data_IF_794250546424
#
_entry.id   IF_794250546424
#
_cell.length_a   1.000
_cell.length_b   1.000
_cell.length_c   1.000
_cell.angle_alpha   90.00
_cell.angle_beta   90.00
_cell.angle_gamma   90.00
#
_symmetry.space_group_name_H-M   'P 1'
#
loop_
_entity.id
_entity.type
_entity.pdbx_description
1 polymer ?
#
# COMPACT_ATOMS: atom_id res chain seq x y z
N UNK A 1 -16.60 22.45 14.18
CA UNK A 1 -17.00 20.90 14.67
C UNK A 1 -16.51 19.99 14.05
N UNK A 2 -15.27 19.36 14.87
CA UNK A 2 -15.03 18.52 13.25
C UNK A 2 -15.85 17.55 13.22
N UNK A 3 -16.00 17.18 12.18
CA UNK A 3 -17.34 16.13 12.02
C UNK A 3 -17.16 14.36 12.61
N UNK A 4 -17.86 14.02 13.59
CA UNK A 4 -17.68 12.93 14.00
C UNK A 4 -16.85 11.64 13.89
N UNK A 5 -17.14 11.84 12.92
CA UNK A 5 -16.70 10.43 11.63
C UNK A 5 -15.37 10.22 11.94
N UNK A 6 -14.87 8.66 13.10
CA UNK A 6 -13.59 8.31 12.76
C UNK A 6 -13.48 7.78 11.49
N UNK A 7 -11.76 7.99 11.31
CA UNK A 7 -11.10 7.80 10.14
C UNK A 7 -9.68 6.66 10.82
N UNK A 8 -9.30 6.15 9.97
CA UNK A 8 -8.12 5.24 10.36
C UNK A 8 -6.93 5.36 9.72
N UNK A 9 -6.02 5.64 9.44
CA UNK A 9 -4.47 5.94 8.88
C UNK A 9 -3.60 4.41 9.19
N UNK A 10 -3.51 4.16 8.46
CA UNK A 10 -1.94 2.69 8.22
C UNK A 10 -0.97 3.70 7.74
N UNK A 11 0.09 3.36 8.61
CA UNK A 11 1.81 3.86 7.90
C UNK A 11 2.21 2.93 8.41
N UNK A 12 3.15 2.31 6.91
CA UNK A 12 3.60 1.28 6.57
C UNK A 12 4.94 1.73 6.80
N UNK A 13 6.49 1.53 7.30
CA UNK A 13 7.42 1.56 6.85
C UNK A 13 8.16 0.31 6.57
N UNK A 14 8.31 0.09 5.04
CA UNK A 14 9.01 -1.36 4.64
C UNK A 14 10.32 -1.45 5.16
N UNK A 15 10.91 -2.56 5.84
CA UNK A 15 11.31 -3.29 6.46
C UNK A 15 11.85 -2.49 7.52
N UNK A 16 10.94 -1.57 8.19
CA UNK A 16 11.81 -0.89 9.53
C UNK A 16 11.67 -1.60 10.71
N UNK A 17 13.02 -2.26 11.15
CA UNK A 17 13.49 -2.97 12.83
C UNK A 17 12.69 -2.36 13.73
N UNK A 18 11.94 -2.88 14.60
CA UNK A 18 11.00 -2.33 16.12
C UNK A 18 12.50 -1.72 17.01
N UNK A 19 13.52 -2.33 16.88
CA UNK A 19 14.59 -1.79 17.67
C UNK A 19 15.07 -0.67 17.16
N UNK A 20 15.09 -0.05 15.65
CA UNK A 20 15.14 0.97 15.47
C UNK A 20 14.33 2.10 16.02
N UNK A 21 13.85 1.85 16.14
CA UNK A 21 12.31 2.87 17.14
C UNK A 21 12.65 3.23 18.29
N UNK A 22 13.52 3.98 18.26
CA UNK A 22 13.89 4.55 19.81
C UNK A 22 13.97 6.16 19.68
N UNK A 23 14.03 7.18 21.09
CA UNK A 23 14.11 8.12 21.16
C UNK A 23 15.37 9.41 20.48
N UNK A 24 16.30 8.08 20.11
CA UNK A 24 17.43 9.30 19.80
C UNK A 24 17.75 8.69 18.19
N UNK A 25 16.96 7.67 17.61
CA UNK A 25 16.84 7.97 15.80
C UNK A 25 15.45 8.14 15.38
N UNK A 26 14.34 8.28 15.92
CA UNK A 26 12.99 8.03 15.57
C UNK A 26 12.33 8.78 16.95
N UNK A 27 12.58 10.44 17.17
CA UNK A 27 12.11 10.56 18.79
C UNK A 27 10.61 10.68 18.37
N UNK A 28 10.12 11.31 17.20
CA UNK A 28 8.46 11.27 17.10
C UNK A 28 7.30 9.96 16.77
N UNK A 29 8.26 9.29 16.19
CA UNK A 29 7.57 8.14 16.09
C UNK A 29 7.50 6.84 17.52
N UNK A 30 9.22 7.23 18.11
CA UNK A 30 8.71 6.97 19.56
C UNK A 30 7.51 7.26 20.94
N UNK A 31 7.85 8.62 20.53
CA UNK A 31 6.89 9.61 21.31
C UNK A 31 5.47 9.10 20.77
N UNK A 32 5.34 8.99 19.76
CA UNK A 32 3.72 8.34 19.34
C UNK A 32 3.16 6.91 20.05
N UNK A 33 4.41 6.75 19.56
CA UNK A 33 3.79 4.82 20.27
C UNK A 33 3.97 5.09 21.74
N UNK A 34 4.64 5.51 22.80
CA UNK A 34 4.44 5.74 24.22
C UNK A 34 3.40 6.42 24.40
N UNK A 35 2.51 6.96 23.45
CA UNK A 35 0.63 7.56 24.10
C UNK A 35 0.03 6.56 23.21
N UNK A 36 0.41 5.58 22.54
CA UNK A 36 -0.68 4.53 22.18
C UNK A 36 -0.15 3.25 22.70
N UNK A 37 -0.64 2.29 21.97
CA UNK A 37 0.04 1.03 21.96
C UNK A 37 1.24 0.31 21.58
N UNK A 38 2.08 -0.80 21.70
CA UNK A 38 2.79 -1.62 21.23
C UNK A 38 2.84 -2.78 21.26
N UNK A 39 2.68 -3.18 20.22
CA UNK A 39 2.38 -4.66 20.19
C UNK A 39 3.56 -5.84 19.62
N UNK A 40 4.17 -5.75 20.88
CA UNK A 40 5.43 -6.61 20.70
C UNK A 40 5.84 -7.91 20.67
N UNK A 41 4.43 -9.02 19.98
CA UNK A 41 4.44 -10.20 19.94
C UNK A 41 3.58 -10.24 18.00
N UNK A 42 3.55 -9.08 17.56
CA UNK A 42 2.91 -8.62 15.95
C UNK A 42 4.59 -9.32 14.72
N UNK A 43 3.90 -10.61 14.41
CA UNK A 43 4.96 -10.93 13.12
C UNK A 43 4.11 -10.84 11.59
N UNK A 44 4.67 -10.30 11.02
CA UNK A 44 4.84 -10.94 9.58
C UNK A 44 4.44 -11.97 9.35
N UNK A 45 3.57 -12.42 8.08
CA UNK A 45 3.18 -13.65 7.42
C UNK A 45 4.13 -14.28 6.99
N UNK A 46 4.68 -14.95 6.98
CA UNK A 46 5.47 -16.32 6.38
C UNK A 46 5.22 -16.63 4.83
N UNK A 47 5.78 -16.02 3.67
CA UNK A 47 7.19 -15.77 4.09
C UNK A 47 6.92 -13.83 3.97
N UNK A 48 8.23 -13.89 4.56
CA UNK A 48 8.14 -12.35 5.12
C UNK A 48 8.58 -11.45 4.05
N UNK A 49 7.75 -12.05 2.85
CA UNK A 49 7.90 -10.72 1.64
C UNK A 49 7.16 -9.20 1.82
N UNK A 50 7.17 -9.00 0.88
CA UNK A 50 6.70 -7.19 1.10
C UNK A 50 5.00 -7.32 0.64
N UNK A 51 5.23 -8.00 -0.89
CA UNK A 51 3.54 -7.87 -1.20
C UNK A 51 2.65 -9.05 -0.71
N UNK A 52 3.14 -10.72 0.12
CA UNK A 52 2.59 -11.18 0.52
C UNK A 52 1.85 -10.40 1.64
N UNK A 53 2.87 -9.88 2.15
CA UNK A 53 2.08 -8.96 4.03
C UNK A 53 1.75 -7.75 3.27
N UNK A 54 1.91 -7.49 1.99
CA UNK A 54 0.57 -6.27 2.00
C UNK A 54 -0.47 -7.12 1.51
N UNK A 55 -0.50 -8.30 1.02
CA UNK A 55 -2.13 -8.92 0.70
C UNK A 55 -2.84 -9.04 2.04
N UNK A 56 -1.86 -9.66 2.72
CA UNK A 56 -2.15 -10.15 4.02
C UNK A 56 -2.58 -9.11 5.01
N UNK A 57 -2.71 -7.70 4.67
CA UNK A 57 -2.97 -6.58 5.21
C UNK A 57 -4.23 -6.00 5.06
N UNK A 58 -4.55 -6.26 3.58
CA UNK A 58 -5.86 -5.63 3.34
C UNK A 58 -6.76 -6.48 2.79
N UNK A 59 -6.25 -8.09 2.99
CA UNK A 59 -7.21 -9.39 3.55
C UNK A 59 -7.85 -9.40 4.58
N UNK A 60 -6.87 -9.35 5.54
CA UNK A 60 -6.66 -10.06 6.92
C UNK A 60 -6.70 -11.79 7.08
N UNK A 61 -5.81 -12.43 5.95
CA UNK A 61 -5.87 -13.40 5.64
C UNK A 61 -4.47 -14.06 5.56
N UNK A 62 -3.95 -15.12 6.00
CA UNK A 62 -2.62 -16.08 5.49
C UNK A 62 -2.53 -16.07 3.94
N UNK A 63 -1.50 -16.18 3.22
CA UNK A 63 -1.39 -16.93 2.08
C UNK A 63 -1.58 -17.73 1.97
N UNK A 64 -2.25 -18.88 2.51
CA UNK A 64 -3.21 -20.15 1.95
C UNK A 64 -4.63 -19.73 2.17
N UNK A 65 -4.32 -18.72 1.87
CA UNK A 65 -6.11 -18.01 1.83
C UNK A 65 -6.44 -16.67 1.12
N UNK A 66 -5.47 -16.03 1.00
CA UNK A 66 -5.85 -14.99 -0.06
C UNK A 66 -5.01 -15.12 -1.41
N UNK A 67 -3.95 -16.85 -1.63
CA UNK A 67 -3.42 -17.08 -2.66
C UNK A 67 -2.31 -16.36 -3.08
N UNK A 68 -1.66 -15.27 -2.58
CA UNK A 68 -0.18 -14.92 -2.92
C UNK A 68 0.61 -15.03 -1.99
N UNK A 69 1.58 -16.21 -2.73
CA UNK A 69 2.28 -17.11 -1.65
C UNK A 69 3.75 -16.17 -1.87
N UNK A 70 4.15 -15.59 -2.39
CA UNK A 70 5.20 -14.89 -2.79
C UNK A 70 5.42 -13.51 -3.82
N UNK A 71 6.57 -12.94 -3.42
CA UNK A 71 6.53 -11.62 -4.80
C UNK A 71 7.03 -12.12 -5.99
N UNK A 72 7.02 -13.26 -6.34
CA UNK A 72 7.32 -13.57 -7.51
C UNK A 72 6.95 -16.03 -7.40
N UNK A 73 6.27 -15.97 -7.67
CA UNK A 73 5.45 -17.30 -7.93
C UNK A 73 4.84 -18.21 -9.40
N UNK A 74 4.90 -19.23 -9.08
CA UNK A 74 4.31 -20.17 -10.12
C UNK A 74 2.63 -19.81 -10.26
N UNK A 75 2.00 -18.81 -11.16
CA UNK A 75 0.36 -18.95 -11.38
C UNK A 75 0.12 -19.25 -12.89
N UNK A 76 -0.16 -20.45 -13.09
CA UNK A 76 0.14 -20.76 -14.51
C UNK A 76 -1.19 -19.97 -15.14
N UNK A 77 -2.25 -19.35 -14.39
CA UNK A 77 -3.53 -18.39 -15.22
C UNK A 77 -2.89 -17.32 -15.32
N UNK A 78 -2.64 -16.80 -14.60
CA UNK A 78 -2.00 -15.55 -14.56
C UNK A 78 -0.62 -15.17 -15.31
N UNK A 79 0.17 -15.80 -15.65
CA UNK A 79 2.23 -16.29 -15.91
C UNK A 79 1.63 -17.46 -16.53
N UNK A 80 1.26 -17.75 -17.35
CA UNK A 80 1.32 -19.06 -18.28
C UNK A 80 3.04 -19.22 -18.49
N UNK A 81 3.86 -18.78 -18.84
CA UNK A 81 5.31 -19.20 -19.62
C UNK A 81 6.20 -18.26 -18.44
N UNK A 82 6.10 -17.81 -17.18
CA UNK A 82 6.93 -17.28 -16.62
C UNK A 82 6.36 -17.04 -15.38
N UNK A 83 6.84 -16.85 -14.23
CA UNK A 83 6.95 -16.61 -12.92
C UNK A 83 5.91 -15.50 -13.01
N UNK A 84 4.93 -15.17 -12.23
CA UNK A 84 3.90 -14.35 -11.78
C UNK A 84 4.96 -13.53 -10.48
N UNK A 85 5.38 -12.36 -11.33
CA UNK A 85 5.68 -11.08 -10.91
C UNK A 85 4.72 -10.05 -10.32
N UNK A 86 4.51 -9.78 -9.04
CA UNK A 86 3.04 -8.92 -8.33
C UNK A 86 3.82 -8.01 -7.86
N UNK A 87 5.34 -7.14 -8.14
CA UNK A 87 5.71 -6.12 -8.39
C UNK A 87 5.59 -5.40 -9.67
N UNK A 88 5.60 -5.97 -10.80
CA UNK A 88 5.52 -5.61 -12.13
C UNK A 88 4.31 -5.42 -12.63
N UNK A 89 3.93 -3.99 -12.70
CA UNK A 89 2.46 -3.56 -13.33
C UNK A 89 1.83 -4.41 -13.95
N UNK A 90 2.20 -4.34 -15.62
CA UNK A 90 1.94 -4.86 -17.02
C UNK A 90 1.75 -6.57 -16.71
N UNK A 91 2.55 -7.28 -15.70
CA UNK A 91 2.11 -8.69 -15.49
C UNK A 91 1.01 -8.51 -14.47
N UNK A 92 1.08 -7.87 -13.54
CA UNK A 92 -0.33 -7.84 -12.55
C UNK A 92 -1.44 -7.64 -13.26
N UNK A 93 -1.68 -6.53 -14.20
CA UNK A 93 -2.96 -5.85 -14.86
C UNK A 93 -3.24 -7.21 -15.98
N UNK A 94 -2.61 -8.10 -16.53
CA UNK A 94 -2.22 -9.03 -17.31
C UNK A 94 -2.87 -10.52 -16.62
N UNK A 95 -2.26 -10.56 -15.09
CA UNK A 95 -2.35 -11.75 -14.37
C UNK A 95 -4.18 -11.21 -13.84
N UNK A 96 -4.48 -9.73 -13.56
CA UNK A 96 -6.17 -9.67 -12.87
C UNK A 96 -7.01 -10.30 -14.27
N UNK A 97 -6.84 -9.33 -14.94
CA UNK A 97 -7.56 -9.64 -16.48
C UNK A 97 -7.35 -11.46 -16.69
N UNK A 98 -6.64 -12.26 -16.45
CA UNK A 98 -6.57 -13.57 -16.98
C UNK A 98 -6.90 -14.27 -15.65
N UNK A 99 -7.33 -13.95 -14.15
CA UNK A 99 -7.97 -14.35 -13.22
C UNK A 99 -9.30 -13.59 -13.02
N UNK A 100 -9.94 -12.85 -14.34
CA UNK A 100 -11.30 -12.52 -14.61
C UNK A 100 -11.62 -11.29 -12.90
N UNK A 101 -10.41 -10.73 -12.57
CA UNK A 101 -10.49 -9.58 -12.00
C UNK A 101 -10.19 -10.84 -10.15
N UNK A 102 -10.64 -11.56 -10.32
CA UNK A 102 -9.51 -12.09 -8.79
C UNK A 102 -8.35 -12.43 -8.70
N UNK A 103 -7.90 -11.33 -8.49
CA UNK A 103 -6.03 -11.44 -8.07
C UNK A 103 -5.92 -11.70 -6.53
N UNK A 104 -6.95 -12.33 -5.53
CA UNK A 104 -6.97 -12.71 -4.39
C UNK A 104 -8.10 -13.54 -4.19
N UNK A 105 -7.74 -14.76 -3.50
CA UNK A 105 -8.97 -15.85 -3.69
C UNK A 105 -10.04 -15.68 -1.92
N UNK A 106 -9.88 -13.97 -1.86
CA UNK A 106 -10.43 -13.37 -0.71
C UNK A 106 -10.91 -12.27 -0.45
N UNK A 107 -12.07 -11.59 -0.56
CA UNK A 107 -12.15 -10.02 -0.93
C UNK A 107 -10.92 -8.89 -0.13
N UNK A 108 -10.91 -8.28 -0.46
CA UNK A 108 -9.79 -6.99 -0.06
C UNK A 108 -10.69 -5.97 0.64
N UNK A 109 -9.59 -5.41 1.27
CA UNK A 109 -10.18 -3.93 2.81
C UNK A 109 -10.96 -3.01 1.43
N UNK A 110 -10.54 -2.54 0.45
CA UNK A 110 -11.55 -1.68 -0.53
C UNK A 110 -12.76 -2.25 -0.68
N UNK A 111 -13.09 -3.58 -1.41
CA UNK A 111 -14.45 -4.16 -1.60
C UNK A 111 -15.24 -4.01 -0.51
N UNK A 112 -14.59 -4.50 1.31
CA UNK A 112 -15.22 -4.58 2.42
C UNK A 112 -15.79 -3.39 2.47
N UNK A 113 -14.74 -2.39 2.34
CA UNK A 113 -15.30 -0.78 2.64
C UNK A 113 -16.70 -0.20 1.63
N UNK A 114 -15.90 -0.86 0.63
CA UNK A 114 -17.19 -0.29 -0.73
C UNK A 114 -18.72 -0.80 -0.25
N UNK A 115 -18.56 -2.16 0.25
CA UNK A 115 -19.85 -2.74 0.70
C UNK A 115 -20.96 -2.00 1.40
N UNK A 116 -19.78 -1.64 2.58
CA UNK A 116 -20.72 -0.48 3.31
C UNK A 116 -20.39 0.93 3.77
N UNK A 117 -20.61 1.69 2.03
CA UNK A 117 -20.66 2.58 2.08
C UNK A 117 -18.93 3.25 2.98
N UNK A 118 -18.20 2.95 2.73
CA UNK A 118 -16.83 3.69 3.01
C UNK A 118 -15.72 3.53 1.91
N UNK A 119 -14.98 4.19 1.81
CA UNK A 119 -13.98 4.51 1.30
C UNK A 119 -12.61 4.27 1.49
N UNK A 120 -11.36 3.81 0.79
CA UNK A 120 -10.03 3.60 0.91
C UNK A 120 -9.18 4.51 -0.06
N UNK A 121 -8.44 4.86 0.55
CA UNK A 121 -7.00 5.56 -0.32
C UNK A 121 -5.99 5.14 -0.06
N UNK A 122 -4.91 5.06 -1.06
CA UNK A 122 -3.50 4.25 -1.08
C UNK A 122 -2.01 5.00 -1.49
N UNK A 123 -1.29 5.21 -0.69
CA UNK A 123 0.01 6.37 -1.26
C UNK A 123 1.26 5.13 -1.64
N UNK A 124 1.71 5.08 -2.09
CA UNK A 124 2.96 3.89 -1.87
C UNK A 124 4.08 4.49 -2.59
N UNK A 125 4.93 4.41 -2.07
CA UNK A 125 6.64 4.87 -2.85
C UNK A 125 7.32 3.18 -3.19
N UNK A 126 6.34 1.96 -3.25
CA UNK A 126 6.72 0.82 -3.52
C UNK A 126 6.82 0.43 -4.94
N UNK A 127 6.98 -0.94 -5.11
CA UNK A 127 6.50 -1.34 -6.27
C UNK A 127 5.74 -1.14 -7.24
N UNK A 128 5.53 -0.58 -8.30
CA UNK A 128 3.86 -0.58 -9.02
C UNK A 128 2.82 -1.46 -8.63
N UNK A 129 3.51 -2.76 -8.98
CA UNK A 129 2.11 -3.75 -8.41
C UNK A 129 2.14 -3.93 -7.18
N UNK A 130 3.12 -3.61 -6.18
CA UNK A 130 2.84 -3.84 -4.90
C UNK A 130 1.86 -2.76 -4.53
N UNK A 131 2.31 -1.73 -5.00
CA UNK A 131 0.91 0.05 -4.77
C UNK A 131 -0.70 -1.11 -5.31
N UNK A 132 -0.24 -1.56 -6.09
CA UNK A 132 -2.09 -2.00 -6.99
C UNK A 132 -2.37 -2.89 -5.81
N UNK A 133 -1.60 -3.74 -5.18
CA UNK A 133 -2.03 -4.83 -4.45
C UNK A 133 -2.70 -4.26 -3.10
N UNK A 134 -2.34 -2.99 -2.70
CA UNK A 134 -3.03 -2.48 -1.46
C UNK A 134 -4.69 -2.39 -1.74
N UNK A 135 -4.41 -1.72 -3.19
CA UNK A 135 -5.64 -1.47 -3.93
C UNK A 135 -6.34 -1.94 -5.04
N UNK A 136 -5.91 -3.14 -5.24
CA UNK A 136 -6.43 -3.11 -7.09
C UNK A 136 -7.85 -3.38 -7.79
N UNK A 137 -8.72 -3.00 -6.88
CA UNK A 137 -10.32 -2.10 -7.37
C UNK A 137 -10.37 -1.20 -7.33
N UNK A 138 -8.83 -0.74 -6.94
CA UNK A 138 -9.88 1.44 -7.29
C UNK A 138 -10.42 1.85 -8.38
N UNK A 139 -9.90 1.39 -9.73
CA UNK A 139 -10.67 2.24 -10.54
C UNK A 139 -12.18 1.95 -10.49
N UNK A 140 -12.42 0.50 -10.20
CA UNK A 140 -14.29 -0.57 -10.08
C UNK A 140 -14.30 0.13 -8.96
N UNK A 141 -13.45 0.63 -7.83
CA UNK A 141 -15.18 1.39 -6.90
C UNK A 141 -14.67 2.67 -6.51
N UNK A 142 -14.02 3.23 -7.46
CA UNK A 142 -14.06 5.10 -7.69
C UNK A 142 -12.64 5.52 -6.39
N UNK A 143 -11.97 4.85 -6.03
CA UNK A 143 -11.02 4.81 -4.94
C UNK A 143 -10.05 5.77 -5.55
N UNK A 144 -8.91 6.08 -4.14
CA UNK A 144 -7.91 6.78 -4.35
C UNK A 144 -6.71 5.99 -4.42
N UNK A 145 -5.61 6.07 -5.48
CA UNK A 145 -4.56 5.36 -5.48
C UNK A 145 -3.04 5.58 -6.00
N UNK A 146 -2.65 6.37 -5.32
CA UNK A 146 -0.90 7.12 -5.72
C UNK A 146 0.17 6.24 -5.74
N UNK A 147 0.53 6.22 -7.26
CA UNK A 147 1.52 5.27 -7.51
C UNK A 147 3.02 5.87 -7.59
N UNK A 148 3.91 6.62 -6.20
CA UNK A 148 5.07 7.62 -6.71
C UNK A 148 5.95 6.61 -8.01
N UNK A 149 6.48 5.17 -8.16
CA UNK A 149 6.94 4.22 -9.52
C UNK A 149 6.61 4.39 -10.81
N UNK A 150 5.09 4.72 -10.51
CA UNK A 150 4.25 4.55 -11.88
C UNK A 150 2.99 5.42 -11.43
N UNK A 151 3.27 6.77 -11.89
CA UNK A 151 2.27 7.97 -11.88
C UNK A 151 0.85 7.43 -12.71
N UNK A 152 0.93 7.17 -13.90
CA UNK A 152 0.10 6.58 -14.90
C UNK A 152 -0.53 5.18 -14.52
N UNK A 153 -0.26 4.90 -13.62
CA UNK A 153 -0.97 3.63 -12.90
C UNK A 153 -1.82 4.02 -11.65
N UNK A 154 -1.55 5.83 -11.30
CA UNK A 154 -2.45 6.00 -10.58
C UNK A 154 -4.05 6.22 -10.55
N UNK A 155 -4.98 6.27 -9.46
CA UNK A 155 -6.60 6.40 -9.95
C UNK A 155 -7.28 7.62 -8.90
N UNK A 156 -7.72 8.49 -9.37
CA UNK A 156 -8.38 8.68 -10.76
C UNK A 156 -7.10 8.72 -11.34
N UNK A 157 -7.33 8.55 -13.27
CA UNK A 157 -6.24 8.45 -14.20
C UNK A 157 -5.80 10.00 -14.21
N UNK A 158 -6.57 11.15 -14.28
CA UNK A 158 -6.01 12.56 -13.79
C UNK A 158 -5.57 12.95 -12.78
N UNK A 159 -5.70 12.30 -11.90
CA UNK A 159 -5.26 12.24 -10.31
C UNK A 159 -3.37 13.39 -10.98
N UNK A 160 -2.86 12.64 -11.60
CA UNK A 160 -1.52 13.81 -11.82
C UNK A 160 -1.34 15.01 -12.35
N UNK A 161 -2.45 15.64 -12.61
CA UNK A 161 -3.29 16.72 -13.51
C UNK A 161 -3.38 17.56 -12.13
N UNK A 162 -4.12 17.07 -11.11
CA UNK A 162 -3.62 18.35 -9.79
C UNK A 162 -3.18 18.03 -8.27
N UNK A 163 -1.82 16.98 -9.05
CA UNK A 163 -0.33 17.52 -8.32
C UNK A 163 0.91 17.99 -8.53
N UNK A 164 1.19 18.41 -7.92
CA UNK A 164 3.14 18.67 -8.30
C UNK A 164 3.82 17.33 -8.92
N UNK A 165 4.50 17.93 -9.24
CA UNK A 165 5.28 16.54 -10.50
C UNK A 165 5.92 15.80 -8.91
N UNK A 166 5.81 14.73 -9.21
CA UNK A 166 7.00 13.79 -8.44
C UNK A 166 8.21 14.15 -8.63
N UNK A 167 8.79 14.05 -6.91
CA UNK A 167 10.26 13.93 -7.21
C UNK A 167 11.26 13.09 -8.35
N UNK A 168 12.30 13.24 -8.88
CA UNK A 168 13.06 12.30 -9.43
C UNK A 168 13.27 10.98 -8.44
N UNK A 169 13.16 9.83 -8.19
CA UNK A 169 14.04 8.57 -7.84
C UNK A 169 15.17 8.90 -7.23
N UNK A 170 15.34 8.78 -5.70
CA UNK A 170 16.67 8.67 -4.96
C UNK A 170 17.05 7.96 -3.85
N UNK A 171 17.94 7.22 -3.38
CA UNK A 171 18.06 6.88 -2.30
C UNK A 171 19.50 7.26 -1.46
N UNK A 172 18.85 7.60 -0.36
CA UNK A 172 17.50 7.03 0.12
C UNK A 172 16.25 8.30 0.03
N UNK A 173 15.21 7.59 -0.52
CA UNK A 173 13.94 8.58 -1.33
C UNK A 173 13.16 9.04 -0.18
N UNK A 174 13.78 10.44 0.31
CA UNK A 174 13.37 11.08 1.46
C UNK A 174 12.37 11.85 0.78
N UNK A 175 12.72 12.63 -0.34
CA UNK A 175 11.70 13.29 -1.27
C UNK A 175 10.36 13.03 -1.19
N UNK A 176 10.22 11.62 -1.57
CA UNK A 176 9.55 10.37 -2.25
C UNK A 176 8.38 10.50 -0.67
N UNK A 177 9.17 10.56 0.27
CA UNK A 177 8.31 10.28 1.65
C UNK A 177 8.07 11.69 1.39
N UNK A 178 8.81 12.61 1.37
CA UNK A 178 8.11 13.79 1.85
C UNK A 178 6.64 14.00 1.06
N UNK A 179 6.96 13.81 -0.24
CA UNK A 179 5.84 14.15 -1.18
C UNK A 179 4.41 13.28 -0.60
N UNK A 180 4.62 11.84 -0.78
CA UNK A 180 3.97 10.83 0.04
C UNK A 180 2.63 11.47 0.92
N UNK A 181 3.96 12.24 2.18
CA UNK A 181 3.02 12.74 3.66
C UNK A 181 1.99 13.99 3.21
N UNK A 182 2.70 14.78 1.87
CA UNK A 182 2.14 16.23 1.73
C UNK A 182 0.95 16.04 0.88
N UNK A 183 0.65 15.15 0.04
CA UNK A 183 -0.02 14.86 -0.83
C UNK A 183 -0.97 13.99 0.18
N UNK A 184 -0.79 13.06 1.01
CA UNK A 184 -1.50 13.08 2.17
C UNK A 184 -2.58 13.90 2.85
N UNK A 185 -1.82 15.02 3.38
CA UNK A 185 -2.41 15.93 4.22
C UNK A 185 -3.06 16.63 3.53
N UNK A 186 -2.69 17.10 2.18
CA UNK A 186 -3.37 18.17 1.53
C UNK A 186 -4.77 17.99 0.76
N UNK A 187 -4.23 16.68 0.22
CA UNK A 187 -5.57 16.00 -1.15
C UNK A 187 -6.12 14.84 -0.59
N UNK A 188 -5.56 14.29 0.19
CA UNK A 188 -6.45 12.75 0.90
C UNK A 188 -7.18 13.64 2.14
N UNK A 189 -6.66 13.93 3.00
CA UNK A 189 -6.72 14.19 4.49
C UNK A 189 -7.77 15.40 4.57
N UNK A 190 -7.26 16.42 3.48
CA UNK A 190 -7.96 18.05 2.88
C UNK A 190 -9.03 17.84 2.15
N UNK A 191 -9.28 17.42 1.62
CA UNK A 191 -10.18 16.64 0.18
C UNK A 191 -11.04 16.12 0.43
N UNK A 192 -10.33 14.59 0.13
CA UNK A 192 -11.13 13.76 0.22
C UNK A 192 -11.65 12.82 1.19
N UNK A 193 -10.79 13.23 2.13
CA UNK A 193 -11.61 12.54 3.43
C UNK A 193 -11.76 10.90 3.38
N UNK A 194 -11.06 9.68 2.94
CA UNK A 194 -11.81 8.82 3.39
C UNK A 194 -11.86 8.11 4.86
N UNK A 195 -12.67 6.88 4.87
CA UNK A 195 -12.14 6.23 5.79
C UNK A 195 -11.46 5.72 6.06
N UNK A 196 -10.53 5.08 5.46
CA UNK A 196 -9.70 4.91 5.55
C UNK A 196 -8.27 4.80 4.56
N UNK A 197 -7.29 5.07 5.12
CA UNK A 197 -6.11 5.35 4.05
C UNK A 197 -4.81 4.70 4.59
N UNK A 198 -3.89 4.28 3.59
CA UNK A 198 -2.33 3.88 3.63
C UNK A 198 -1.92 4.37 3.19
N UNK A 199 -0.60 4.50 3.84
CA UNK A 199 0.62 5.11 3.32
C UNK A 199 1.59 4.08 3.33
N UNK A 200 2.36 3.70 2.31
CA UNK A 200 3.37 2.62 2.44
C UNK A 200 4.62 3.24 1.64
N UNK A 201 5.59 3.39 2.93
CA UNK A 201 6.77 3.91 2.82
C UNK A 201 7.69 2.67 2.38
N UNK A 202 8.17 2.73 1.52
CA UNK A 202 9.79 2.09 1.05
C UNK A 202 10.75 2.31 1.77
N UNK A 203 11.06 3.05 2.86
CA UNK A 203 12.33 3.20 3.66
C UNK A 203 11.73 2.81 4.91
N UNK A 204 12.65 1.89 5.30
CA UNK A 204 14.35 1.80 4.95
C UNK A 204 14.60 0.84 4.22
N UNK A 205 13.43 -0.27 3.50
CA UNK A 205 13.88 -1.30 2.49
C UNK A 205 14.68 -0.61 1.56
N UNK A 206 14.33 0.19 0.92
CA UNK A 206 14.88 0.48 -0.37
C UNK A 206 16.40 1.32 -0.12
N UNK A 207 16.83 1.83 0.90
CA UNK A 207 18.54 1.89 1.48
C UNK A 207 18.91 0.73 2.03
N UNK A 208 18.41 -0.36 2.32
CA UNK A 208 18.91 -1.78 2.94
C UNK A 208 19.59 -2.49 1.43
N UNK A 209 19.36 -2.49 -0.05
CA UNK A 209 19.31 -2.61 -1.06
C UNK A 209 19.90 -1.50 -1.96
#
# INVERSE_FOLDING_TARGET
MADGKKRVLVVAFDALRPDMVTPELMPNLSAFADQGGRFTHNRSTFPTETRVNQTALVTGCYPSRHGIVGNRFWEPIASPKMLFNTGDEEQLSEGIRRLKGHLTDVPVLGEILAEHGKSLAVISSGTPGGTRMLHHKAEELEGFRLSLRRPDASVPADLMESLDPIPPPSVPSLDWLTYATDTYLNVVEGVRKPDVAILWYCEPDNSYH
#
